data_IF_846156592441
#
_entry.id   IF_846156592441
#
_cell.length_a   1.000
_cell.length_b   1.000
_cell.length_c   1.000
_cell.angle_alpha   90.00
_cell.angle_beta   90.00
_cell.angle_gamma   90.00
#
_symmetry.space_group_name_H-M   'P 1'
#
loop_
_entity.id
_entity.type
_entity.pdbx_description
1 polymer ?
#
# COMPACT_ATOMS: atom_id res chain seq x y z
N UNK A 1 10.94 -14.32 -19.23
CA UNK A 1 9.22 -15.35 -18.79
C UNK A 1 8.61 -14.42 -17.89
N UNK A 2 7.50 -14.22 -18.66
CA UNK A 2 6.68 -13.00 -17.40
C UNK A 2 5.23 -13.27 -16.93
N UNK A 3 4.97 -15.42 -16.86
CA UNK A 3 3.62 -15.78 -16.72
C UNK A 3 4.55 -16.21 -15.42
N UNK A 4 3.21 -15.57 -14.51
CA UNK A 4 2.69 -15.56 -13.00
C UNK A 4 2.32 -17.14 -12.77
N UNK A 5 3.61 -17.74 -11.61
CA UNK A 5 3.53 -18.75 -11.16
C UNK A 5 2.81 -18.78 -9.86
N UNK A 6 3.36 -17.69 -8.99
CA UNK A 6 1.95 -17.95 -7.60
C UNK A 6 1.94 -16.73 -7.28
N UNK A 7 0.58 -16.46 -6.32
CA UNK A 7 0.15 -14.80 -6.18
C UNK A 7 0.17 -15.58 -4.73
N UNK A 8 0.22 -14.99 -3.77
CA UNK A 8 0.07 -15.10 -1.98
C UNK A 8 0.28 -13.92 -1.35
N UNK A 9 -0.91 -13.58 -0.13
CA UNK A 9 -1.04 -12.47 0.65
C UNK A 9 0.34 -12.66 1.55
N UNK A 10 0.51 -11.48 2.27
CA UNK A 10 1.83 -11.82 3.49
C UNK A 10 1.18 -10.56 4.39
N UNK A 11 0.96 -10.93 5.33
CA UNK A 11 0.61 -10.38 6.98
C UNK A 11 1.65 -10.15 7.79
N UNK A 12 1.56 -8.63 8.12
CA UNK A 12 3.09 -8.29 9.01
C UNK A 12 2.38 -7.36 9.82
N UNK A 13 2.80 -7.84 10.96
CA UNK A 13 2.04 -7.13 12.48
C UNK A 13 3.47 -6.79 13.02
N UNK A 14 3.16 -5.00 13.26
CA UNK A 14 4.62 -4.68 14.31
C UNK A 14 3.95 -3.70 15.48
N UNK A 15 4.77 -3.40 16.51
CA UNK A 15 4.35 -1.93 17.31
C UNK A 15 4.19 -0.93 16.64
N UNK A 16 3.14 0.01 16.54
CA UNK A 16 3.13 1.10 16.14
C UNK A 16 2.66 2.41 16.69
N UNK A 17 3.27 3.11 17.18
CA UNK A 17 3.35 4.46 17.84
C UNK A 17 3.37 4.36 19.30
N UNK A 18 2.46 5.01 20.31
CA UNK A 18 2.31 5.37 21.73
C UNK A 18 1.44 4.67 21.71
N UNK A 19 0.93 4.14 22.71
CA UNK A 19 -0.34 3.57 23.07
C UNK A 19 -1.20 5.06 23.62
N UNK A 20 -0.96 5.54 23.97
CA UNK A 20 -1.83 6.48 24.34
C UNK A 20 -1.41 7.60 23.73
N UNK A 21 -1.23 7.75 22.32
CA UNK A 21 -1.33 8.92 21.85
C UNK A 21 -2.66 8.86 20.62
N UNK A 22 -3.16 10.31 20.81
CA UNK A 22 -4.56 10.43 20.38
C UNK A 22 -4.82 9.13 18.73
N UNK A 23 -4.18 9.07 18.08
CA UNK A 23 -4.32 8.52 16.53
C UNK A 23 -4.29 6.84 16.58
N UNK A 24 -3.78 6.22 17.95
CA UNK A 24 -3.58 4.92 18.69
C UNK A 24 -5.05 4.72 18.85
N UNK A 25 -5.13 5.72 19.87
CA UNK A 25 -6.22 5.73 20.49
C UNK A 25 -7.93 5.32 19.62
N UNK A 26 -7.91 6.45 18.53
CA UNK A 26 -8.87 6.45 17.55
C UNK A 26 -8.48 5.54 16.92
N UNK A 27 -7.97 5.24 16.15
CA UNK A 27 -8.07 4.63 14.50
C UNK A 27 -7.70 3.12 15.06
N UNK A 28 -6.84 2.96 15.94
CA UNK A 28 -6.17 1.46 16.20
C UNK A 28 -6.93 0.59 17.28
N UNK A 29 -7.98 0.04 17.47
CA UNK A 29 -8.73 -0.67 18.13
C UNK A 29 -8.13 -1.90 19.09
N UNK A 30 -7.16 -2.54 18.50
CA UNK A 30 -6.25 -3.14 19.29
C UNK A 30 -5.52 -3.32 20.20
N UNK A 31 -5.16 -1.79 20.12
CA UNK A 31 -3.04 -1.24 20.85
C UNK A 31 -2.51 -0.74 19.61
N UNK A 32 -1.37 -0.47 20.56
CA UNK A 32 -0.36 0.44 19.40
C UNK A 32 0.41 -0.43 18.53
N UNK A 33 -0.40 -1.24 17.65
CA UNK A 33 -0.13 -2.13 16.29
C UNK A 33 -0.41 -2.18 15.46
N UNK A 34 -0.09 -2.29 14.33
CA UNK A 34 -0.20 -1.86 12.97
C UNK A 34 0.15 -3.45 12.09
N UNK A 35 -0.94 -3.59 11.22
CA UNK A 35 -0.61 -4.71 10.06
C UNK A 35 -0.17 -4.35 8.73
N UNK A 36 1.23 -4.36 7.82
CA UNK A 36 0.41 -3.88 6.75
C UNK A 36 0.05 -5.71 5.59
N UNK A 37 -0.43 -5.03 4.83
CA UNK A 37 -1.47 -6.55 4.13
C UNK A 37 -0.12 -6.35 2.41
N UNK A 38 0.81 -7.21 2.06
CA UNK A 38 1.23 -7.02 1.19
C UNK A 38 0.92 -8.55 0.04
N UNK A 39 0.89 -8.34 -0.91
CA UNK A 39 0.53 -8.96 -2.31
C UNK A 39 2.21 -9.45 -2.45
N UNK A 40 2.87 -10.53 -2.33
CA UNK A 40 3.75 -11.27 -3.22
C UNK A 40 3.73 -11.96 -4.80
N UNK A 41 3.86 -11.40 -5.98
CA UNK A 41 3.60 -12.30 -6.85
C UNK A 41 5.17 -12.78 -7.56
N UNK A 42 5.26 -14.03 -7.58
CA UNK A 42 6.52 -14.88 -8.14
C UNK A 42 6.43 -14.90 -9.51
N UNK A 43 6.94 -14.76 -10.61
CA UNK A 43 6.80 -15.43 -11.79
C UNK A 43 7.34 -16.56 -11.92
N UNK A 44 7.47 -17.41 -13.00
CA UNK A 44 7.87 -18.76 -13.29
C UNK A 44 9.88 -18.40 -13.62
N UNK A 45 10.21 -17.52 -13.69
CA UNK A 45 11.72 -17.09 -13.93
C UNK A 45 12.35 -16.78 -12.38
N UNK A 46 11.75 -17.20 -11.25
CA UNK A 46 12.13 -16.58 -9.69
C UNK A 46 11.60 -15.58 -9.82
N UNK A 47 11.45 -14.29 -9.89
CA UNK A 47 11.45 -12.91 -10.07
C UNK A 47 10.39 -13.12 -9.35
N UNK A 48 10.45 -11.65 -7.81
CA UNK A 48 9.49 -11.41 -7.18
C UNK A 48 8.97 -9.92 -7.48
N UNK A 49 7.54 -9.70 -6.90
CA UNK A 49 7.03 -8.18 -6.65
C UNK A 49 5.88 -8.24 -5.69
N UNK A 50 6.03 -7.40 -5.14
CA UNK A 50 5.34 -6.81 -3.61
C UNK A 50 4.99 -5.55 -4.31
N UNK A 51 3.30 -5.62 -3.69
CA UNK A 51 2.66 -4.57 -3.47
C UNK A 51 2.02 -4.98 -1.93
N UNK A 52 1.69 -3.30 -1.67
CA UNK A 52 1.06 -3.20 -0.63
C UNK A 52 -0.43 -2.51 -0.88
N UNK A 53 -1.24 -3.17 0.12
CA UNK A 53 -3.18 -2.46 -0.35
C UNK A 53 -3.20 -2.52 1.35
N UNK A 54 -3.55 -0.74 1.37
CA UNK A 54 -3.87 -0.52 2.91
C UNK A 54 -5.51 -0.72 3.93
N UNK A 55 -6.08 -1.50 3.05
CA UNK A 55 -7.05 -2.36 3.76
C UNK A 55 -6.56 -3.40 4.94
N UNK A 56 -5.39 -3.96 4.35
CA UNK A 56 -4.63 -4.75 5.89
C UNK A 56 -4.12 -4.13 6.76
N UNK A 57 -4.33 -2.74 7.05
CA UNK A 57 -4.10 -2.07 8.14
C UNK A 57 -5.23 -1.79 9.21
N UNK A 58 -6.70 -2.15 8.49
CA UNK A 58 -7.88 -2.11 9.63
C UNK A 58 -8.73 -3.27 9.26
N UNK A 59 -8.44 -4.47 7.74
CA UNK A 59 -9.27 -5.67 7.94
C UNK A 59 -8.09 -6.41 6.94
N UNK A 60 -7.30 -6.96 7.82
CA UNK A 60 -6.30 -7.75 6.79
C UNK A 60 -6.78 -9.52 6.82
N UNK A 61 -7.65 -10.09 7.56
CA UNK A 61 -8.47 -11.23 6.55
C UNK A 61 -9.26 -10.88 6.29
N UNK A 62 -9.88 -9.45 5.84
CA UNK A 62 -10.45 -9.23 4.11
C UNK A 62 -9.63 -9.49 3.24
N UNK A 63 -8.46 -8.33 3.52
CA UNK A 63 -7.55 -8.49 2.50
C UNK A 63 -6.96 -9.67 2.09
N UNK A 64 -6.92 -10.57 3.04
CA UNK A 64 -6.23 -11.97 2.36
C UNK A 64 -6.80 -12.75 1.61
N UNK A 65 -8.40 -12.55 2.22
CA UNK A 65 -9.24 -14.02 1.53
C UNK A 65 -9.58 -13.02 0.17
N UNK A 66 -9.52 -11.64 0.10
CA UNK A 66 -9.77 -11.30 -1.19
C UNK A 66 -8.60 -11.63 -2.24
N UNK A 67 -7.51 -11.79 -1.64
CA UNK A 67 -6.15 -12.05 -2.58
C UNK A 67 -6.17 -13.27 -2.97
N UNK A 68 -6.93 -14.14 -2.22
CA UNK A 68 -7.00 -15.52 -2.65
C UNK A 68 -7.81 -15.93 -3.58
N UNK A 69 -8.69 -15.37 -3.28
CA UNK A 69 -10.07 -15.42 -4.19
C UNK A 69 -9.39 -14.88 -5.74
N UNK A 70 -8.78 -13.82 -5.66
CA UNK A 70 -8.34 -13.60 -7.25
C UNK A 70 -6.92 -14.40 -7.64
N UNK A 71 -6.40 -14.80 -7.29
CA UNK A 71 -4.97 -15.37 -7.27
C UNK A 71 -5.18 -16.28 -8.56
N UNK A 72 -5.89 -17.09 -8.06
CA UNK A 72 -6.25 -18.47 -8.98
C UNK A 72 -6.39 -17.79 -10.68
N UNK A 73 -7.14 -16.45 -10.79
CA UNK A 73 -7.66 -16.35 -12.11
C UNK A 73 -6.59 -15.29 -12.57
N UNK A 74 -5.38 -15.12 -12.21
CA UNK A 74 -3.92 -14.55 -13.30
C UNK A 74 -3.35 -15.62 -13.04
N UNK A 75 -3.04 -16.90 -12.10
CA UNK A 75 -2.03 -17.92 -12.01
C UNK A 75 -1.86 -18.16 -13.92
N UNK A 76 -0.59 -18.31 -14.09
CA UNK A 76 0.02 -18.91 -15.53
C UNK A 76 -0.42 -18.21 -16.87
N UNK A 77 -0.97 -16.56 -16.82
CA UNK A 77 -1.03 -15.56 -17.15
C UNK A 77 0.54 -14.92 -17.53
N UNK A 78 0.14 -13.89 -17.99
CA UNK A 78 1.78 -12.86 -18.50
C UNK A 78 1.23 -11.92 -17.67
N UNK A 79 1.91 -11.75 -16.79
CA UNK A 79 2.19 -10.70 -15.87
C UNK A 79 2.54 -9.29 -16.27
N UNK A 80 3.12 -9.37 -17.31
CA UNK A 80 3.74 -8.03 -18.20
C UNK A 80 2.47 -7.33 -18.78
N UNK A 81 1.44 -7.96 -19.42
CA UNK A 81 0.27 -7.31 -19.56
C UNK A 81 -0.67 -6.65 -18.30
N UNK A 82 -0.24 -5.38 -17.91
CA UNK A 82 -0.65 -5.28 -16.73
C UNK A 82 -1.91 -4.72 -16.38
N UNK A 83 -2.13 -3.80 -17.63
CA UNK A 83 -3.61 -3.33 -18.19
C UNK A 83 -4.81 -4.73 -17.88
N UNK A 84 -4.66 -6.07 -19.05
CA UNK A 84 -5.11 -7.13 -18.79
C UNK A 84 -5.53 -7.78 -17.52
N UNK A 85 -4.59 -7.63 -16.82
CA UNK A 85 -4.51 -8.42 -15.18
C UNK A 85 -5.54 -7.60 -14.50
N UNK A 86 -5.09 -6.29 -14.56
CA UNK A 86 -5.91 -5.43 -13.88
C UNK A 86 -7.85 -5.72 -14.41
N UNK A 87 -7.84 -5.50 -15.60
CA UNK A 87 -9.12 -5.99 -16.03
C UNK A 87 -10.20 -7.53 -15.57
N UNK A 88 -9.32 -8.28 -15.58
CA UNK A 88 -9.20 -9.62 -14.95
C UNK A 88 -9.77 -9.81 -13.68
N UNK A 89 -9.18 -8.59 -12.94
CA UNK A 89 -9.27 -8.65 -11.63
C UNK A 89 -10.73 -8.22 -11.45
N UNK A 90 -10.99 -7.17 -11.89
CA UNK A 90 -12.19 -5.73 -11.75
C UNK A 90 -13.27 -7.57 -12.33
N UNK A 91 -12.87 -7.64 -13.60
CA UNK A 91 -14.40 -9.19 -13.87
C UNK A 91 -14.69 -9.98 -12.80
N UNK A 92 -13.49 -10.28 -11.67
CA UNK A 92 -13.85 -11.24 -10.30
C UNK A 92 -15.08 -10.30 -9.28
N UNK A 93 -14.50 -8.97 -9.80
CA UNK A 93 -15.31 -8.63 -8.68
C UNK A 93 -16.40 -7.60 -8.45
N UNK A 94 -16.81 -7.33 -10.15
CA UNK A 94 -17.42 -6.71 -10.41
C UNK A 94 -18.83 -6.57 -9.99
N UNK A 95 -19.58 -8.24 -9.90
CA UNK A 95 -20.88 -8.02 -9.05
C UNK A 95 -21.22 -7.38 -7.83
N UNK A 96 -20.03 -7.62 -7.03
CA UNK A 96 -20.05 -7.19 -5.53
C UNK A 96 -19.29 -6.58 -4.77
N UNK A 97 -17.97 -6.21 -5.57
CA UNK A 97 -17.26 -4.91 -5.19
C UNK A 97 -16.46 -3.91 -6.13
N UNK A 98 -17.27 -3.02 -6.49
CA UNK A 98 -16.41 -2.19 -7.43
C UNK A 98 -16.08 -0.95 -6.99
N UNK A 99 -15.81 -0.67 -5.95
CA UNK A 99 -14.72 0.23 -4.99
C UNK A 99 -14.42 -0.68 -3.55
N UNK A 100 -13.92 0.17 -3.22
CA UNK A 100 -13.23 -0.42 -1.55
C UNK A 100 -12.33 -1.49 -1.49
N UNK A 101 -12.85 -2.93 -0.78
CA UNK A 101 -11.79 -3.75 0.00
C UNK A 101 -11.70 -4.47 -1.57
N UNK A 102 -12.14 -4.38 -2.37
CA UNK A 102 -11.54 -5.38 -3.61
C UNK A 102 -10.85 -4.40 -4.57
N UNK A 103 -10.49 -3.48 -4.48
CA UNK A 103 -10.02 -2.40 -5.36
C UNK A 103 -8.53 -2.41 -4.37
N UNK A 104 -8.50 -1.99 -3.21
CA UNK A 104 -7.69 -1.93 -2.35
C UNK A 104 -6.68 -3.49 -2.93
N UNK A 105 -7.20 -4.83 -2.88
CA UNK A 105 -6.46 -5.94 -2.81
C UNK A 105 -5.96 -5.53 -4.82
N UNK A 106 -6.87 -5.11 -5.71
CA UNK A 106 -6.45 -4.77 -6.58
C UNK A 106 -5.00 -4.33 -7.37
N UNK A 107 -5.24 -3.36 -6.60
CA UNK A 107 -4.22 -2.15 -6.36
C UNK A 107 -2.74 -2.58 -5.76
N UNK A 108 -2.44 -4.16 -4.83
CA UNK A 108 -2.01 -4.45 -4.08
C UNK A 108 -1.38 -5.23 -5.26
N UNK A 109 -1.89 -6.10 -5.86
CA UNK A 109 -1.25 -6.88 -6.91
C UNK A 109 -0.88 -6.34 -8.23
N UNK A 110 -1.47 -5.04 -8.83
CA UNK A 110 -1.01 -4.07 -10.14
C UNK A 110 0.13 -3.75 -9.57
N UNK A 111 0.49 -2.98 -8.30
CA UNK A 111 1.97 -2.53 -7.76
C UNK A 111 2.68 -3.93 -7.35
N UNK A 112 2.24 -5.12 -7.62
CA UNK A 112 3.54 -6.31 -7.01
C UNK A 112 3.86 -6.77 -8.45
N UNK A 113 2.87 -6.79 -9.39
CA UNK A 113 2.73 -6.70 -10.87
C UNK A 113 4.30 -5.52 -11.77
N UNK A 114 3.76 -5.00 -11.22
CA UNK A 114 4.90 -3.10 -11.76
C UNK A 114 6.54 -3.82 -11.06
N UNK A 115 6.29 -3.98 -9.74
CA UNK A 115 7.53 -4.07 -8.92
C UNK A 115 8.49 -5.37 -9.55
N UNK A 116 7.72 -6.64 -9.91
CA UNK A 116 8.31 -7.70 -10.93
C UNK A 116 8.28 -7.24 -12.50
N UNK A 117 8.09 -6.47 -12.44
CA UNK A 117 8.14 -5.94 -14.46
C UNK A 117 9.84 -5.33 -14.22
N UNK A 118 9.54 -4.09 -12.90
CA UNK A 118 10.89 -3.26 -13.05
C UNK A 118 12.09 -4.11 -12.80
N UNK A 119 12.14 -4.93 -11.61
CA UNK A 119 13.24 -5.97 -11.80
C UNK A 119 13.76 -6.84 -12.58
N UNK A 120 12.34 -7.32 -13.60
CA UNK A 120 12.85 -8.18 -14.45
C UNK A 120 13.60 -7.30 -15.73
N UNK A 121 12.95 -6.05 -15.83
CA UNK A 121 14.02 -4.91 -16.81
C UNK A 121 14.80 -4.27 -15.97
N UNK A 122 15.72 -4.54 -14.89
CA UNK A 122 16.93 -3.79 -13.91
C UNK A 122 16.79 -2.38 -14.23
N UNK A 123 15.35 -2.06 -13.90
CA UNK A 123 14.89 -0.38 -13.53
C UNK A 123 14.11 -0.18 -12.49
N UNK A 124 14.33 1.06 -12.14
CA UNK A 124 13.55 1.56 -11.15
C UNK A 124 11.96 1.78 -11.15
N UNK A 125 11.15 1.39 -10.88
CA UNK A 125 9.60 1.02 -11.33
C UNK A 125 9.20 2.42 -11.87
N UNK A 126 9.25 3.80 -11.29
CA UNK A 126 8.77 4.98 -12.36
C UNK A 126 9.49 4.83 -13.82
N UNK A 127 10.28 4.21 -14.03
CA UNK A 127 10.41 4.32 -15.61
C UNK A 127 9.75 3.54 -15.91
N UNK A 128 8.81 2.57 -15.86
CA UNK A 128 7.79 1.87 -16.43
C UNK A 128 7.01 2.81 -17.08
N UNK A 129 6.11 4.34 -16.26
CA UNK A 129 5.59 5.00 -16.01
C UNK A 129 5.86 6.14 -17.13
N UNK A 130 6.89 5.93 -17.32
CA UNK A 130 7.96 7.44 -18.08
C UNK A 130 9.38 7.71 -17.78
N UNK A 131 9.74 8.84 -18.50
CA UNK A 131 10.59 9.57 -17.81
C UNK A 131 10.61 10.77 -16.74
N UNK A 132 10.92 11.00 -15.92
CA UNK A 132 10.94 12.39 -14.45
C UNK A 132 12.32 13.03 -15.42
N UNK A 133 11.71 14.47 -15.44
CA UNK A 133 13.03 15.55 -15.81
C UNK A 133 12.84 15.62 -14.29
N UNK A 134 12.49 15.34 -13.23
CA UNK A 134 13.17 15.16 -11.60
C UNK A 134 13.65 14.74 -11.09
N UNK A 135 15.45 14.60 -10.62
CA UNK A 135 15.67 14.34 -9.76
C UNK A 135 15.00 13.95 -8.60
N UNK A 136 14.37 14.76 -7.88
CA UNK A 136 13.84 14.90 -6.37
C UNK A 136 12.24 15.63 -6.43
N UNK A 137 11.52 14.67 -5.24
CA UNK A 137 10.36 15.31 -5.02
C UNK A 137 10.35 16.01 -4.02
N UNK A 138 9.58 16.76 -3.64
CA UNK A 138 9.43 17.49 -2.34
C UNK A 138 8.51 16.86 -1.64
N UNK A 139 8.97 16.83 -0.48
CA UNK A 139 7.68 16.10 0.48
C UNK A 139 7.09 17.35 1.69
N UNK A 140 6.28 16.42 2.30
CA UNK A 140 5.13 17.41 3.07
C UNK A 140 4.98 16.32 4.63
N UNK A 141 4.99 16.62 5.91
CA UNK A 141 4.74 16.16 6.68
C UNK A 141 2.98 16.33 6.78
N UNK A 142 2.64 14.73 6.55
CA UNK A 142 0.80 14.18 6.42
C UNK A 142 0.97 14.48 8.54
N UNK A 143 0.46 15.43 9.24
CA UNK A 143 0.30 15.35 10.52
C UNK A 143 -1.01 16.02 11.67
N UNK A 144 -0.73 16.06 12.62
CA UNK A 144 -1.41 16.83 13.37
C UNK A 144 -2.81 16.15 13.87
N UNK A 145 -2.92 14.71 13.97
CA UNK A 145 -3.58 14.10 15.12
C UNK A 145 -2.83 14.29 16.55
N UNK A 146 -3.48 15.68 17.00
CA UNK A 146 -2.53 15.87 18.24
C UNK A 146 -3.55 16.73 19.13
N UNK A 147 -4.03 16.54 20.02
CA UNK A 147 -5.16 16.96 21.04
C UNK A 147 -4.13 18.08 22.26
N UNK A 148 -2.72 18.18 21.92
CA UNK A 148 -2.38 19.28 22.83
C UNK A 148 -1.46 20.02 21.88
N UNK A 149 -0.74 21.00 22.53
CA UNK A 149 0.04 21.99 22.06
C UNK A 149 1.36 21.29 21.79
N UNK A 150 1.85 20.33 23.31
CA UNK A 150 3.26 20.08 23.32
C UNK A 150 2.98 18.60 22.22
N UNK A 151 2.08 17.87 21.98
CA UNK A 151 2.22 16.88 20.67
C UNK A 151 2.83 17.77 19.42
N UNK A 152 1.45 18.49 18.97
CA UNK A 152 2.17 19.82 17.92
C UNK A 152 3.62 20.12 17.86
N UNK A 153 4.14 20.43 18.64
CA UNK A 153 5.62 20.65 19.27
C UNK A 153 6.91 19.48 19.17
N UNK A 154 6.10 18.92 19.70
CA UNK A 154 6.72 17.15 18.95
C UNK A 154 7.46 16.94 17.63
N UNK A 155 5.80 16.95 16.91
CA UNK A 155 5.75 16.86 15.45
C UNK A 155 6.46 17.37 14.74
N UNK A 156 6.67 19.11 14.87
CA UNK A 156 7.13 20.52 14.11
C UNK A 156 8.45 20.02 14.50
N UNK A 157 9.03 20.10 15.36
CA UNK A 157 10.33 19.59 16.00
C UNK A 157 11.09 18.71 15.37
N UNK A 158 10.10 17.19 15.02
CA UNK A 158 10.52 16.22 14.45
C UNK A 158 10.89 16.37 12.73
N UNK A 159 9.76 16.96 12.33
CA UNK A 159 9.54 17.48 10.85
C UNK A 159 11.14 18.61 10.64
N UNK A 160 11.05 19.35 11.34
CA UNK A 160 12.45 20.23 11.33
C UNK A 160 13.76 19.56 11.37
N UNK A 161 13.82 18.42 12.24
CA UNK A 161 14.73 17.80 12.27
C UNK A 161 15.01 17.07 11.08
N UNK A 162 14.17 16.60 10.54
CA UNK A 162 14.21 15.68 8.82
C UNK A 162 14.40 16.72 7.75
N UNK A 163 14.48 17.80 7.98
CA UNK A 163 14.43 19.16 7.06
C UNK A 163 13.51 18.86 6.17
N UNK A 164 12.03 18.56 6.73
CA UNK A 164 10.63 18.90 6.21
C UNK A 164 10.16 20.00 6.80
N UNK A 165 10.07 20.98 5.68
CA UNK A 165 9.46 22.49 5.65
C UNK A 165 7.94 22.85 5.64
N UNK A 166 7.28 21.93 4.92
CA UNK A 166 5.51 21.26 4.17
C UNK A 166 5.45 20.89 5.58
N UNK A 167 3.95 21.35 6.21
CA UNK A 167 2.98 20.47 7.04
C UNK A 167 2.23 20.45 6.79
N UNK A 168 0.72 19.68 6.35
CA UNK A 168 -0.36 19.48 6.40
C UNK A 168 -0.86 19.11 7.67
N UNK A 169 -2.19 19.68 8.78
CA UNK A 169 -2.46 19.06 9.90
C UNK A 169 -4.01 19.28 9.64
N UNK A 170 -4.29 17.91 10.73
CA UNK A 170 -6.09 17.95 10.56
C UNK A 170 -6.48 19.16 10.98
N UNK A 171 -7.55 19.50 10.42
CA UNK A 171 -8.28 21.17 11.69
C UNK A 171 -9.17 20.47 12.03
N UNK A 172 -9.70 20.35 13.10
CA UNK A 172 -10.49 19.95 13.97
C UNK A 172 -12.09 21.14 13.34
N UNK A 173 -12.43 20.67 12.99
CA UNK A 173 -14.32 21.48 12.26
C UNK A 173 -14.30 21.54 13.99
N UNK A 174 -14.20 22.57 14.75
CA UNK A 174 -15.49 22.91 15.93
C UNK A 174 -16.35 24.12 14.97
N UNK A 175 -17.78 24.01 15.10
CA UNK A 175 -18.73 24.65 14.74
C UNK A 175 -18.68 25.80 14.74
#
# INVERSE_FOLDING_TARGET
MSKIENIRPILLTADYGDEKHPEILECFPNGPKRTIGLVEVSLENGIKGYGEGYLGVFAPKVFESIVELCSPYLVGKDGFDILRRYKDLCSVCDYWSLQGAARHTTSAIEIALVDAKSKSKKCPAYKLFGNSSKDQIETYGSGGICDTKEHFIEELELLKSLGIKKYKIRSVPDD
#
